data_IF_050077728139
#
_entry.id   IF_050077728139
#
_cell.length_a   1.000
_cell.length_b   1.000
_cell.length_c   1.000
_cell.angle_alpha   90.00
_cell.angle_beta   90.00
_cell.angle_gamma   90.00
#
_symmetry.space_group_name_H-M   'P 1'
#
loop_
_entity.id
_entity.type
_entity.pdbx_description
1 polymer ?
#
# COMPACT_ATOMS: atom_id res chain seq x y z
N UNK A 1 -39.12 -40.66 -19.34
CA UNK A 1 -38.04 -39.73 -18.52
C UNK A 1 -36.87 -40.60 -17.71
N UNK A 2 -35.80 -40.23 -18.32
CA UNK A 2 -34.77 -40.86 -17.54
C UNK A 2 -33.65 -39.22 -18.29
N UNK A 3 -32.61 -38.87 -16.98
CA UNK A 3 -31.58 -38.10 -17.02
C UNK A 3 -30.40 -39.22 -18.12
N UNK A 4 -30.08 -38.40 -18.90
CA UNK A 4 -28.46 -38.40 -18.96
C UNK A 4 -28.10 -38.07 -20.91
N UNK A 5 -27.51 -36.80 -21.02
CA UNK A 5 -26.65 -36.71 -22.32
C UNK A 5 -26.17 -35.24 -22.39
N UNK A 6 -25.12 -34.86 -21.96
CA UNK A 6 -24.31 -33.68 -23.11
C UNK A 6 -23.27 -33.42 -22.23
N UNK A 7 -22.27 -34.78 -21.98
CA UNK A 7 -20.60 -34.45 -22.11
C UNK A 7 -20.34 -34.83 -23.90
N UNK A 8 -19.53 -33.29 -24.20
CA UNK A 8 -18.77 -34.31 -25.70
C UNK A 8 -18.82 -33.56 -26.77
N UNK A 9 -18.84 -32.60 -27.09
CA UNK A 9 -17.75 -31.85 -28.34
C UNK A 9 -17.80 -30.36 -28.68
N UNK A 10 -16.78 -29.26 -28.43
CA UNK A 10 -15.07 -30.10 -29.74
C UNK A 10 -14.82 -29.70 -29.67
N UNK A 11 -13.33 -29.29 -29.21
CA UNK A 11 -11.94 -29.05 -29.56
C UNK A 11 -11.50 -28.82 -30.67
N UNK A 12 -11.07 -28.30 -30.74
CA UNK A 12 -9.75 -27.69 -31.95
C UNK A 12 -9.96 -26.46 -32.82
N UNK A 13 -9.02 -25.66 -32.79
CA UNK A 13 -8.19 -24.85 -34.40
C UNK A 13 -6.98 -23.80 -33.58
N UNK A 14 -6.28 -23.85 -34.25
CA UNK A 14 -4.88 -23.05 -33.94
C UNK A 14 -4.22 -22.43 -34.88
N UNK A 15 -3.40 -21.38 -34.76
CA UNK A 15 -2.62 -20.60 -36.24
C UNK A 15 -3.52 -20.24 -37.43
N UNK A 16 -2.79 -19.06 -37.57
CA UNK A 16 -1.65 -18.40 -37.73
C UNK A 16 -1.90 -16.92 -38.58
N UNK A 17 -1.25 -15.94 -38.11
CA UNK A 17 -0.11 -15.00 -38.56
C UNK A 17 0.35 -13.96 -38.19
N UNK A 18 2.04 -14.01 -38.38
CA UNK A 18 2.55 -12.50 -37.94
C UNK A 18 3.15 -11.76 -39.69
N UNK A 19 2.83 -10.49 -38.95
CA UNK A 19 3.42 -9.58 -40.17
C UNK A 19 4.28 -8.62 -39.11
N UNK A 20 5.57 -8.59 -39.96
CA UNK A 20 6.63 -7.25 -39.83
C UNK A 20 6.44 -6.48 -40.72
N UNK A 21 6.77 -5.05 -40.23
CA UNK A 21 6.58 -4.03 -41.12
C UNK A 21 7.42 -3.07 -40.23
N UNK A 22 8.83 -3.05 -40.60
CA UNK A 22 9.66 -2.16 -40.22
C UNK A 22 9.36 -0.17 -41.02
N UNK A 23 9.67 0.62 -40.63
CA UNK A 23 9.88 1.99 -41.34
C UNK A 23 10.94 2.59 -40.72
N UNK A 24 11.99 3.30 -40.80
CA UNK A 24 13.01 3.89 -40.53
C UNK A 24 12.33 5.08 -40.92
N UNK A 25 12.25 6.14 -39.77
CA UNK A 25 12.22 7.86 -39.84
C UNK A 25 12.99 8.62 -38.58
N UNK A 26 14.33 9.16 -39.37
CA UNK A 26 15.10 10.31 -38.74
C UNK A 26 15.42 11.33 -38.91
N UNK A 27 14.88 11.99 -37.81
CA UNK A 27 15.29 13.22 -38.42
C UNK A 27 14.92 14.26 -36.48
N UNK A 28 16.13 14.42 -35.68
CA UNK A 28 16.82 15.53 -35.20
C UNK A 28 16.02 16.30 -34.37
N UNK A 29 16.09 16.79 -32.66
CA UNK A 29 16.65 17.66 -32.06
C UNK A 29 15.94 18.87 -31.82
N UNK A 30 15.32 19.18 -30.58
CA UNK A 30 15.25 20.40 -30.28
C UNK A 30 15.15 20.47 -28.16
N UNK A 31 15.97 21.10 -27.35
CA UNK A 31 16.00 21.77 -26.17
C UNK A 31 15.86 20.93 -24.62
N UNK A 32 16.68 20.13 -24.19
CA UNK A 32 16.41 20.38 -22.49
C UNK A 32 15.39 19.99 -21.41
N UNK A 33 15.65 19.34 -20.72
CA UNK A 33 15.28 19.44 -19.01
C UNK A 33 15.63 17.86 -18.44
N UNK A 34 16.54 17.61 -17.55
CA UNK A 34 16.74 16.19 -17.18
C UNK A 34 15.45 15.60 -16.07
N UNK A 35 15.52 14.51 -16.38
CA UNK A 35 14.42 13.50 -15.62
C UNK A 35 15.58 13.36 -14.69
N UNK A 36 14.81 13.05 -13.57
CA UNK A 36 15.11 12.45 -11.77
C UNK A 36 15.20 10.64 -12.42
N UNK A 37 16.21 10.48 -12.70
CA UNK A 37 16.51 8.61 -13.39
C UNK A 37 16.22 8.47 -11.73
N UNK A 38 15.44 7.29 -11.61
CA UNK A 38 15.29 6.20 -11.36
C UNK A 38 16.10 5.28 -11.57
N UNK A 39 17.13 4.73 -10.79
CA UNK A 39 18.11 3.53 -10.89
C UNK A 39 17.49 2.58 -11.33
N UNK A 40 17.46 2.17 -12.23
CA UNK A 40 16.95 1.10 -12.97
C UNK A 40 17.70 -0.19 -12.52
N UNK A 41 19.21 -0.27 -12.58
CA UNK A 41 20.36 -1.45 -12.23
C UNK A 41 19.96 -1.88 -11.19
N UNK A 42 19.78 -3.30 -11.11
CA UNK A 42 20.03 -4.06 -9.69
C UNK A 42 21.11 -3.75 -8.81
N UNK A 43 20.90 -3.49 -7.34
CA UNK A 43 21.86 -3.70 -6.22
C UNK A 43 22.82 -4.39 -7.05
N UNK A 44 24.46 -3.52 -7.10
CA UNK A 44 25.40 -4.32 -7.57
C UNK A 44 25.83 -5.63 -6.70
N UNK A 45 26.17 -7.04 -7.34
CA UNK A 45 26.53 -7.67 -6.77
C UNK A 45 27.61 -7.66 -5.62
N UNK A 46 27.07 -7.47 -4.52
CA UNK A 46 28.45 -7.10 -3.03
C UNK A 46 27.20 -6.89 -2.21
N UNK A 47 26.53 -6.28 -1.91
CA UNK A 47 25.75 -5.41 -0.80
C UNK A 47 24.29 -6.80 -0.79
N UNK A 48 24.48 -7.36 1.10
CA UNK A 48 23.50 -8.47 0.89
C UNK A 48 22.08 -8.10 0.57
N UNK A 49 20.73 -8.91 0.77
CA UNK A 49 20.03 -8.84 0.37
C UNK A 49 19.19 -7.49 0.33
N UNK A 50 18.10 -6.52 -0.32
CA UNK A 50 17.43 -5.58 -0.27
C UNK A 50 16.59 -6.27 1.25
N UNK A 51 16.09 -4.96 1.73
CA UNK A 51 15.05 -5.14 2.41
C UNK A 51 14.27 -4.01 2.45
N UNK A 52 12.32 -5.13 2.16
CA UNK A 52 11.24 -4.52 2.14
C UNK A 52 10.72 -4.37 3.76
N UNK A 53 10.89 -2.95 4.20
CA UNK A 53 10.25 -2.16 5.62
C UNK A 53 8.97 -2.02 5.23
N UNK A 54 8.34 -2.69 6.54
CA UNK A 54 6.62 -2.04 6.57
C UNK A 54 6.76 -1.37 7.69
N UNK A 55 5.96 0.05 7.67
CA UNK A 55 5.63 0.98 8.77
C UNK A 55 3.88 1.51 8.45
N UNK A 56 3.57 1.31 9.98
CA UNK A 56 2.32 1.27 10.30
C UNK A 56 1.83 1.18 11.49
N UNK A 57 0.13 0.86 11.49
CA UNK A 57 -0.47 0.71 12.56
C UNK A 57 -0.90 -0.55 13.08
N UNK A 58 -1.57 -1.17 13.61
CA UNK A 58 -1.86 -2.02 14.65
C UNK A 58 -2.44 -2.65 12.99
N UNK A 59 -3.11 -2.51 11.88
CA UNK A 59 -3.60 -3.02 10.72
C UNK A 59 -2.22 -3.47 9.81
N UNK A 60 -1.18 -3.61 10.15
CA UNK A 60 -0.04 -3.24 9.46
C UNK A 60 1.07 -4.56 10.29
N UNK A 61 1.03 -4.09 11.92
CA UNK A 61 1.64 -4.89 12.44
C UNK A 61 1.20 -6.30 12.70
N UNK A 62 2.93 -7.00 13.24
CA UNK A 62 2.94 -8.39 13.69
C UNK A 62 1.79 -8.90 14.40
N UNK A 63 1.15 -9.83 14.27
CA UNK A 63 -0.12 -10.11 15.06
C UNK A 63 0.09 -10.20 16.64
N UNK A 64 -1.11 -10.08 17.54
CA UNK A 64 -1.22 -10.17 18.94
C UNK A 64 -2.77 -11.38 19.01
N UNK A 65 -2.81 -12.57 20.10
CA UNK A 65 -3.94 -13.57 20.11
C UNK A 65 -5.46 -13.11 19.49
N UNK A 66 -5.73 -13.50 18.43
CA UNK A 66 -7.19 -13.17 18.17
C UNK A 66 -7.20 -11.80 16.51
N UNK A 67 -6.33 -10.90 16.60
CA UNK A 67 -5.96 -10.13 15.72
C UNK A 67 -4.66 -10.31 14.84
N UNK A 68 -4.40 -9.97 13.36
CA UNK A 68 -3.48 -9.98 12.51
C UNK A 68 -3.41 -8.58 11.84
N UNK A 69 -2.28 -8.38 11.33
CA UNK A 69 -2.21 -7.05 10.55
C UNK A 69 -1.79 -7.51 9.23
N UNK A 70 -1.82 -6.97 8.24
CA UNK A 70 -1.97 -7.57 6.45
C UNK A 70 0.24 -8.01 6.72
N UNK A 71 0.62 -7.02 7.26
CA UNK A 71 2.11 -7.02 6.94
C UNK A 71 2.91 -8.73 7.71
N UNK A 72 2.08 -9.32 8.49
CA UNK A 72 2.83 -10.32 8.74
C UNK A 72 3.08 -11.87 7.52
N UNK A 73 0.85 -11.64 6.98
CA UNK A 73 0.84 -12.78 5.60
C UNK A 73 1.10 -11.95 4.41
N UNK A 74 1.73 -10.68 4.08
CA UNK A 74 2.40 -10.17 3.08
C UNK A 74 4.11 -10.94 3.20
N UNK A 75 4.42 -10.84 4.00
CA UNK A 75 5.66 -12.06 3.85
C UNK A 75 6.09 -12.85 3.06
N UNK A 76 5.22 -13.81 3.05
CA UNK A 76 4.97 -14.91 2.02
C UNK A 76 4.47 -14.45 0.80
N UNK A 77 4.49 -13.69 0.62
CA UNK A 77 4.64 -12.91 -0.91
C UNK A 77 5.68 -12.67 -1.59
N UNK A 78 6.85 -12.63 -0.76
CA UNK A 78 8.25 -12.30 -0.90
C UNK A 78 9.43 -13.14 -1.55
N UNK A 79 10.02 -13.74 -2.28
CA UNK A 79 11.16 -14.51 -2.26
C UNK A 79 12.22 -14.28 -1.06
N UNK A 80 12.68 -15.29 -0.33
CA UNK A 80 12.90 -14.98 0.86
C UNK A 80 14.72 -15.14 0.23
N UNK A 81 14.62 -15.79 -0.66
CA UNK A 81 16.28 -15.81 -1.16
C UNK A 81 16.54 -14.31 -1.90
N UNK A 82 15.51 -13.38 -2.53
CA UNK A 82 15.91 -12.48 -2.99
C UNK A 82 15.57 -10.69 -2.30
N UNK A 83 14.62 -11.27 -1.73
CA UNK A 83 14.37 -9.74 -0.38
C UNK A 83 14.27 -10.33 0.70
N UNK A 84 14.44 -9.57 1.91
CA UNK A 84 14.28 -9.54 3.10
C UNK A 84 12.83 -8.53 3.61
N UNK A 85 11.88 -9.25 4.23
CA UNK A 85 10.72 -8.77 4.98
C UNK A 85 10.70 -8.34 6.55
N UNK A 86 10.60 -6.71 6.73
CA UNK A 86 10.93 -6.25 8.14
C UNK A 86 9.32 -5.61 8.40
N UNK A 87 8.37 -6.06 9.52
CA UNK A 87 7.97 -5.61 9.68
C UNK A 87 8.11 -4.74 10.66
N UNK A 88 7.40 -3.40 10.73
CA UNK A 88 8.29 -2.27 12.08
C UNK A 88 6.67 -1.36 12.11
N UNK A 89 5.90 -2.08 11.84
CA UNK A 89 4.45 -1.21 12.52
C UNK A 89 4.44 -1.78 13.70
N UNK A 90 3.78 -0.85 14.15
CA UNK A 90 3.41 -0.73 15.87
C UNK A 90 1.85 -0.62 16.18
N UNK A 91 1.41 -1.30 16.61
CA UNK A 91 -0.03 -1.20 17.19
C UNK A 91 -0.41 0.46 18.05
N UNK A 92 -1.02 1.17 17.67
CA UNK A 92 -1.63 1.74 17.98
C UNK A 92 -1.09 3.59 17.57
N UNK A 93 -0.36 3.51 16.57
CA UNK A 93 0.65 4.29 16.06
C UNK A 93 -0.31 5.15 14.99
N UNK A 94 -0.06 6.65 15.05
CA UNK A 94 -0.71 7.20 13.93
C UNK A 94 1.21 7.82 12.97
N UNK A 95 0.56 8.28 11.47
CA UNK A 95 1.58 8.81 11.00
C UNK A 95 2.49 9.71 11.73
N UNK A 96 1.75 10.75 12.67
CA UNK A 96 2.74 11.55 13.90
C UNK A 96 3.36 10.70 14.69
N UNK A 97 2.80 10.04 15.12
CA UNK A 97 3.35 8.90 16.38
C UNK A 97 4.36 8.24 16.10
N UNK A 98 4.70 7.93 15.34
CA UNK A 98 5.68 6.83 14.52
C UNK A 98 6.75 7.64 14.51
N UNK A 99 6.77 9.21 14.12
CA UNK A 99 7.87 9.87 14.31
C UNK A 99 8.26 9.96 15.49
N UNK A 100 7.38 10.46 16.30
CA UNK A 100 7.79 11.70 17.45
C UNK A 100 7.98 10.66 19.02
N UNK A 101 7.94 9.14 18.34
CA UNK A 101 8.15 8.34 19.28
C UNK A 101 9.57 7.45 18.72
N UNK A 102 10.21 8.25 17.85
CA UNK A 102 11.53 7.56 17.49
C UNK A 102 11.23 6.57 16.14
N UNK A 103 10.27 5.87 16.43
CA UNK A 103 10.37 4.61 15.44
C UNK A 103 11.12 4.91 14.22
N UNK A 104 10.76 5.85 13.34
CA UNK A 104 11.01 6.31 11.82
C UNK A 104 12.47 5.94 12.16
N UNK A 105 13.43 6.79 12.95
CA UNK A 105 14.81 6.75 13.32
C UNK A 105 15.19 5.77 13.13
N UNK A 106 14.94 4.71 13.92
CA UNK A 106 15.20 3.12 14.05
C UNK A 106 15.00 2.92 12.65
N UNK A 107 14.11 2.93 11.90
CA UNK A 107 13.68 2.41 10.44
C UNK A 107 15.32 2.75 9.38
N UNK A 108 15.44 4.41 9.68
CA UNK A 108 15.83 5.09 8.70
C UNK A 108 17.74 4.83 9.03
N UNK A 109 18.02 4.21 10.37
CA UNK A 109 19.34 3.94 10.71
C UNK A 109 19.48 2.54 10.02
N UNK A 110 18.77 1.53 9.52
CA UNK A 110 18.83 0.05 8.93
C UNK A 110 18.92 0.50 7.41
N UNK A 111 18.02 1.38 6.84
CA UNK A 111 17.80 1.52 5.72
C UNK A 111 19.11 1.98 4.82
N UNK A 112 19.28 1.08 3.64
CA UNK A 112 20.58 1.13 2.65
C UNK A 112 19.63 1.26 0.83
N UNK A 113 20.81 1.96 0.59
CA UNK A 113 20.37 1.68 -1.16
C UNK A 113 20.19 0.94 -1.76
N UNK A 114 18.69 0.68 -2.49
CA UNK A 114 18.08 -0.55 -3.01
C UNK A 114 17.32 -0.77 -2.32
N UNK A 115 16.99 -0.66 -0.60
CA UNK A 115 15.70 -1.04 0.20
C UNK A 115 14.15 -0.44 -0.56
N UNK A 116 13.30 -0.58 -0.32
CA UNK A 116 12.18 -0.70 0.17
C UNK A 116 11.25 -0.44 1.38
N UNK A 117 10.16 0.31 1.24
CA UNK A 117 9.36 0.89 2.50
C UNK A 117 8.33 0.66 1.92
N UNK A 118 6.60 0.22 2.20
CA UNK A 118 5.59 0.09 2.03
C UNK A 118 4.47 1.28 3.70
N UNK A 119 4.58 1.71 3.05
CA UNK A 119 3.96 2.77 4.65
C UNK A 119 2.38 3.07 4.69
N UNK A 120 1.51 2.50 5.32
CA UNK A 120 0.12 2.52 5.95
C UNK A 120 -0.08 3.27 6.98
N UNK A 121 -0.60 4.16 7.19
CA UNK A 121 -1.42 4.96 8.31
C UNK A 121 -2.51 5.73 8.07
N UNK A 122 -3.22 6.35 8.96
CA UNK A 122 -4.82 6.86 9.34
C UNK A 122 -5.72 6.52 10.54
N UNK A 123 -5.80 4.97 10.79
CA UNK A 123 -6.19 4.82 11.69
C UNK A 123 -6.12 5.29 13.08
N UNK A 124 -5.06 5.61 13.62
CA UNK A 124 -5.43 6.46 14.74
C UNK A 124 -4.51 8.05 14.30
N UNK A 125 -4.73 8.84 13.17
CA UNK A 125 -4.48 9.83 12.77
C UNK A 125 -5.76 11.06 13.13
N UNK A 126 -6.83 10.19 13.47
CA UNK A 126 -8.31 10.53 13.78
C UNK A 126 -8.24 10.94 15.27
N UNK A 127 -9.11 12.09 15.43
CA UNK A 127 -9.16 12.57 16.91
C UNK A 127 -8.44 13.51 17.67
N UNK A 128 -8.33 14.17 19.16
CA UNK A 128 -7.72 15.38 19.43
C UNK A 128 -6.24 15.23 19.30
N UNK A 129 -5.10 15.82 19.15
CA UNK A 129 -4.29 15.98 18.86
C UNK A 129 -3.53 16.48 20.43
N UNK A 130 -4.22 16.77 21.49
CA UNK A 130 -3.52 17.42 23.08
C UNK A 130 -4.64 16.80 23.92
N UNK A 131 -4.41 16.74 25.15
CA UNK A 131 -5.77 17.15 26.17
C UNK A 131 -6.32 15.55 25.78
N UNK A 132 -5.77 14.58 25.66
CA UNK A 132 -6.42 13.23 25.98
C UNK A 132 -4.89 12.68 26.61
N UNK A 133 -5.08 10.93 27.26
CA UNK A 133 -3.95 10.30 27.19
C UNK A 133 -3.49 9.14 25.76
N UNK A 134 -4.31 9.45 24.95
CA UNK A 134 -4.35 8.80 23.88
C UNK A 134 -4.02 10.01 22.34
N UNK A 135 -3.49 10.81 22.92
CA UNK A 135 -3.34 11.88 21.81
C UNK A 135 -2.24 11.73 20.48
N UNK A 136 -3.07 11.20 19.78
CA UNK A 136 -2.16 10.55 18.54
C UNK A 136 -2.47 11.15 17.23
N UNK A 137 -3.81 11.80 16.95
CA UNK A 137 -3.83 12.62 16.15
C UNK A 137 -3.14 13.65 15.29
N UNK A 138 -2.83 13.49 13.97
CA UNK A 138 -2.37 14.57 13.61
C UNK A 138 -3.45 15.29 12.85
N UNK A 139 -2.87 16.92 12.15
CA UNK A 139 -3.73 17.48 11.94
C UNK A 139 -4.48 16.70 10.23
N UNK A 140 -5.45 17.39 10.13
CA UNK A 140 -5.82 16.90 8.77
C UNK A 140 -5.60 17.15 7.33
N UNK A 141 -6.02 17.35 6.38
CA UNK A 141 -5.04 17.43 5.38
C UNK A 141 -3.98 16.81 4.75
N UNK A 142 -3.44 17.22 3.44
CA UNK A 142 -2.25 17.16 2.98
C UNK A 142 -1.36 18.55 2.66
N UNK A 143 -1.46 19.65 3.38
CA UNK A 143 -0.62 20.34 2.98
C UNK A 143 0.36 21.01 4.17
N UNK A 144 0.79 21.95 4.09
CA UNK A 144 2.03 22.47 5.27
C UNK A 144 1.63 23.14 6.56
N UNK A 145 0.31 22.62 6.82
CA UNK A 145 -0.68 23.87 7.99
C UNK A 145 0.71 22.75 9.14
N UNK A 146 0.31 23.55 10.72
CA UNK A 146 1.00 22.97 11.47
C UNK A 146 0.51 23.82 13.01
N UNK A 147 0.95 23.30 14.19
CA UNK A 147 0.02 23.48 15.59
C UNK A 147 1.00 22.93 16.50
N UNK A 148 1.54 23.93 17.46
CA UNK A 148 1.88 24.00 18.87
C UNK A 148 0.62 23.36 19.81
N UNK A 149 1.09 22.46 20.30
CA UNK A 149 0.43 21.81 21.50
C UNK A 149 1.41 21.70 22.78
N UNK A 150 1.01 21.64 23.90
CA UNK A 150 1.50 21.08 24.73
C UNK A 150 1.25 19.05 24.93
N UNK A 151 2.43 18.69 24.82
CA UNK A 151 2.35 16.92 24.58
C UNK A 151 2.64 16.95 25.60
N UNK A 152 3.02 16.95 26.75
CA UNK A 152 2.76 16.88 28.14
C UNK A 152 2.58 17.84 29.29
N UNK A 153 1.94 17.79 29.92
CA UNK A 153 0.90 18.46 30.40
C UNK A 153 1.96 18.75 31.98
N UNK A 154 2.54 18.08 32.49
CA UNK A 154 3.51 17.67 33.76
C UNK A 154 4.49 18.33 33.09
N UNK A 155 5.26 17.92 32.44
CA UNK A 155 6.34 18.23 32.02
C UNK A 155 6.75 19.56 31.29
N UNK A 156 5.27 20.02 30.73
CA UNK A 156 5.13 21.64 29.90
C UNK A 156 5.84 21.38 28.48
N UNK A 157 6.16 19.98 28.12
CA UNK A 157 7.32 19.66 26.59
C UNK A 157 6.20 20.12 25.56
N UNK A 158 6.31 21.04 24.85
CA UNK A 158 5.96 21.43 23.51
C UNK A 158 5.99 20.71 22.39
N UNK A 159 5.04 20.59 21.39
CA UNK A 159 5.33 19.42 19.93
C UNK A 159 4.56 20.35 18.93
N UNK A 160 5.20 20.51 17.79
CA UNK A 160 4.97 20.98 16.69
C UNK A 160 4.14 19.81 15.91
N UNK A 161 3.10 20.28 15.83
CA UNK A 161 1.58 18.62 14.99
C UNK A 161 1.56 19.53 13.94
N UNK A 162 2.08 18.27 12.69
CA UNK A 162 1.98 18.65 11.06
C UNK A 162 0.65 18.25 10.81
N UNK A 163 -0.12 18.34 9.43
CA UNK A 163 -0.83 17.87 8.64
C UNK A 163 -0.56 16.41 8.81
N UNK A 164 -1.34 15.19 8.57
CA UNK A 164 -1.53 14.25 8.06
C UNK A 164 -0.46 13.59 6.85
N UNK A 165 -0.61 14.52 5.85
CA UNK A 165 0.26 14.76 4.59
C UNK A 165 1.29 14.83 4.81
N UNK A 166 2.14 15.78 5.53
CA UNK A 166 3.37 16.38 5.74
C UNK A 166 3.77 14.83 6.37
N UNK A 167 3.35 14.04 7.56
CA UNK A 167 4.05 13.19 8.19
C UNK A 167 4.63 12.02 6.76
N UNK A 168 3.85 11.70 6.15
CA UNK A 168 4.17 10.88 4.95
C UNK A 168 4.92 11.19 3.89
N UNK A 169 4.84 12.85 3.47
CA UNK A 169 5.99 13.09 2.52
C UNK A 169 7.09 13.18 3.42
N UNK A 170 7.56 13.25 4.50
CA UNK A 170 8.86 13.61 5.20
C UNK A 170 9.00 11.38 5.27
N UNK A 171 8.77 10.65 5.20
CA UNK A 171 8.94 9.76 5.35
C UNK A 171 9.34 9.12 3.81
N UNK A 172 8.67 9.29 2.99
CA UNK A 172 9.04 9.84 1.38
C UNK A 172 10.80 10.15 1.42
N UNK A 173 10.58 11.54 1.36
CA UNK A 173 11.82 12.23 1.63
C UNK A 173 13.02 12.09 1.88
N UNK A 174 12.86 11.12 3.27
CA UNK A 174 14.07 10.89 3.98
C UNK A 174 14.27 9.29 3.66
N UNK A 175 13.51 8.27 2.88
CA UNK A 175 13.97 7.50 2.07
C UNK A 175 14.24 7.35 0.94
N UNK A 176 13.78 8.07 0.50
CA UNK A 176 14.58 8.37 -1.37
C UNK A 176 15.90 8.92 -0.67
N UNK A 177 16.23 9.92 0.35
CA UNK A 177 17.47 10.32 0.62
C UNK A 177 18.49 9.18 1.11
N UNK A 178 17.81 7.77 1.74
CA UNK A 178 18.40 6.62 1.72
C UNK A 178 19.09 5.95 0.65
N UNK A 179 18.53 6.63 -0.73
CA UNK A 179 18.23 5.72 -1.57
C UNK A 179 17.68 4.23 -1.98
N UNK A 180 16.80 4.47 -0.75
CA UNK A 180 15.11 3.39 -1.02
C UNK A 180 14.00 3.96 -1.62
N UNK A 181 13.17 2.74 -2.33
CA UNK A 181 12.55 3.55 -2.94
C UNK A 181 10.87 3.28 -1.98
N UNK A 182 10.20 4.41 -2.03
CA UNK A 182 8.96 4.17 -1.14
C UNK A 182 7.64 4.24 -1.64
N UNK A 183 6.50 3.78 -1.23
CA UNK A 183 5.21 3.19 -1.65
C UNK A 183 4.38 3.58 -0.75
N UNK A 184 3.14 4.74 -1.09
CA UNK A 184 2.56 4.49 0.00
C UNK A 184 0.72 4.12 -0.55
N UNK A 185 0.65 3.55 1.10
CA UNK A 185 -0.63 2.81 0.76
C UNK A 185 -1.70 3.57 1.67
N UNK A 186 -2.60 4.23 0.93
CA UNK A 186 -4.26 4.06 2.13
C UNK A 186 -4.33 3.43 3.08
N UNK A 187 -5.12 3.43 4.15
CA UNK A 187 -5.11 2.48 5.18
C UNK A 187 -6.47 1.85 4.56
N UNK A 188 -6.83 0.41 5.31
CA UNK A 188 -7.28 -0.29 5.07
C UNK A 188 -8.87 0.00 4.99
N UNK A 189 -10.21 -0.10 4.74
CA UNK A 189 -11.11 0.37 5.07
C UNK A 189 -11.84 -0.85 6.10
N UNK A 190 -12.05 0.05 7.03
CA UNK A 190 -12.91 -0.35 8.65
C UNK A 190 -14.10 -1.18 7.81
N UNK A 191 -14.62 -2.24 9.18
CA UNK A 191 -15.76 -2.92 8.91
C UNK A 191 -17.25 -1.89 9.39
N UNK A 192 -17.20 -1.17 7.95
CA UNK A 192 -18.36 -0.24 7.86
C UNK A 192 -18.85 -0.23 6.42
N UNK A 193 -20.11 0.19 6.49
CA UNK A 193 -21.34 -0.28 5.07
C UNK A 193 -22.31 1.05 5.12
N UNK A 194 -22.07 1.28 3.95
CA UNK A 194 -23.17 2.62 3.62
C UNK A 194 -24.93 1.90 3.51
N UNK A 195 -25.71 2.41 3.57
CA UNK A 195 -26.82 1.97 3.56
C UNK A 195 -27.42 1.16 2.06
N UNK A 196 -26.60 1.57 0.97
CA UNK A 196 -26.29 1.15 -0.47
C UNK A 196 -25.67 -0.38 -0.11
N UNK A 197 -25.07 -0.52 0.27
CA UNK A 197 -24.79 -2.22 0.92
C UNK A 197 -22.73 -1.93 0.45
N UNK A 198 -22.36 -0.88 0.01
CA UNK A 198 -20.96 -0.59 0.02
C UNK A 198 -20.32 -0.46 1.02
N UNK A 199 -19.21 -0.61 1.08
CA UNK A 199 -17.94 -0.45 2.15
C UNK A 199 -17.62 0.79 2.31
N UNK A 200 -17.85 1.71 3.17
CA UNK A 200 -17.40 3.10 3.36
C UNK A 200 -15.64 3.50 3.09
N UNK A 201 -15.61 4.08 2.09
CA UNK A 201 -14.30 4.67 1.28
C UNK A 201 -13.55 5.86 2.65
N UNK A 202 -12.21 5.54 1.89
CA UNK A 202 -11.41 6.68 2.39
C UNK A 202 -11.04 7.87 1.81
N UNK A 203 -11.72 7.81 0.39
CA UNK A 203 -11.38 8.65 -0.15
C UNK A 203 -12.38 10.36 -0.47
N UNK A 204 -12.51 11.04 0.80
CA UNK A 204 -12.82 11.92 1.40
C UNK A 204 -11.75 12.54 2.38
N UNK A 205 -11.22 11.99 2.81
CA UNK A 205 -10.38 11.88 4.11
C UNK A 205 -8.44 10.88 3.88
N UNK A 206 -8.28 10.40 4.72
CA UNK A 206 -6.68 9.93 5.16
C UNK A 206 -6.63 8.98 3.45
N UNK A 207 -7.39 7.85 3.20
CA UNK A 207 -6.89 7.64 1.56
C UNK A 207 -6.83 8.64 0.63
N UNK A 208 -7.81 10.28 0.49
CA UNK A 208 -7.18 11.01 -0.36
C UNK A 208 -5.71 11.86 -0.36
N UNK A 209 -5.38 12.18 1.06
CA UNK A 209 -4.45 12.92 1.66
C UNK A 209 -3.22 11.85 1.20
N UNK A 210 -3.43 10.22 1.78
CA UNK A 210 -2.16 9.62 1.53
C UNK A 210 -2.05 9.37 -0.35
N UNK A 211 -2.52 9.54 -1.00
CA UNK A 211 -2.59 9.66 -2.12
C UNK A 211 -2.21 11.29 -2.98
N UNK A 212 -2.41 12.22 -2.37
CA UNK A 212 -1.99 13.67 -2.38
C UNK A 212 -0.18 13.63 -2.10
N UNK A 213 -0.02 13.21 -0.96
CA UNK A 213 1.40 12.97 -0.22
C UNK A 213 2.39 12.60 -1.39
N UNK A 214 1.59 11.32 -1.52
CA UNK A 214 2.59 10.25 -2.61
C UNK A 214 2.62 10.73 -3.99
N UNK A 215 1.77 11.63 -4.61
CA UNK A 215 1.69 12.29 -5.60
C UNK A 215 3.11 13.58 -5.57
N UNK A 216 2.64 14.49 -4.36
CA UNK A 216 3.88 15.52 -4.12
C UNK A 216 4.99 15.09 -4.46
N UNK A 217 5.33 14.07 -3.47
CA UNK A 217 6.54 13.55 -3.92
C UNK A 217 6.95 12.99 -4.32
N UNK A 218 6.46 12.42 -5.53
CA UNK A 218 6.52 11.93 -7.08
C UNK A 218 6.89 10.20 -6.02
N UNK A 219 6.40 9.68 -5.15
CA UNK A 219 6.29 8.34 -4.70
C UNK A 219 5.33 7.21 -5.33
N UNK A 220 5.84 5.73 -5.37
CA UNK A 220 3.93 5.17 -6.16
C UNK A 220 3.03 5.08 -4.82
N UNK A 221 2.07 5.05 -5.70
CA UNK A 221 0.49 5.09 -4.39
C UNK A 221 -0.06 3.56 -4.83
N UNK A 222 -0.40 3.05 -3.81
CA UNK A 222 -1.43 2.17 -3.87
C UNK A 222 -2.86 2.52 -3.26
N UNK A 223 -4.02 2.46 -3.90
CA UNK A 223 -5.37 2.75 -2.68
C UNK A 223 -5.64 1.55 -2.37
N UNK A 224 -5.21 0.89 -1.48
CA UNK A 224 -5.38 -0.21 -0.57
C UNK A 224 -6.81 -0.54 -0.35
N UNK A 225 -7.42 1.04 0.55
CA UNK A 225 -8.42 1.57 0.77
C UNK A 225 -9.70 0.58 -0.55
N UNK A 226 -9.55 1.16 -1.24
CA UNK A 226 -10.48 0.93 -2.87
C UNK A 226 -10.20 -0.86 -2.61
N UNK A 227 -9.19 -1.37 -2.95
CA UNK A 227 -8.83 -2.93 -3.35
C UNK A 227 -9.25 -3.34 -2.28
N UNK A 228 -9.55 -3.20 -0.99
CA UNK A 228 -9.81 -4.32 0.13
C UNK A 228 -11.93 -4.11 0.05
N UNK A 229 -11.82 -2.62 0.01
CA UNK A 229 -13.11 -2.41 -0.34
C UNK A 229 -14.20 -2.90 -1.14
N UNK A 230 -13.75 -3.40 -2.65
CA UNK A 230 -14.22 -3.93 -3.52
C UNK A 230 -14.07 -5.17 -3.30
N UNK A 231 -12.74 -5.72 -2.32
CA UNK A 231 -12.77 -7.09 -2.63
C UNK A 231 -14.16 -7.60 -0.98
N UNK A 232 -14.52 -7.14 -0.15
CA UNK A 232 -15.14 -7.04 1.06
C UNK A 232 -16.42 -7.20 0.92
N UNK A 233 -16.66 -5.96 -0.74
CA UNK A 233 -17.72 -6.04 -1.69
C UNK A 233 -18.53 -7.61 -2.45
N UNK A 234 -17.25 -7.83 -2.46
CA UNK A 234 -17.35 -9.42 -3.48
C UNK A 234 -17.67 -10.31 -2.36
N UNK A 235 -17.16 -10.69 -1.38
CA UNK A 235 -17.76 -11.75 -0.11
C UNK A 235 -18.79 -11.28 0.38
N UNK A 236 -19.88 -9.85 0.07
CA UNK A 236 -20.60 -9.49 1.20
C UNK A 236 -20.58 -9.13 2.77
N UNK A 237 -21.25 -8.15 3.69
CA UNK A 237 -20.98 -7.33 4.68
C UNK A 237 -21.22 -8.56 5.94
N UNK A 238 -22.05 -9.65 5.65
CA UNK A 238 -22.43 -10.40 6.98
C UNK A 238 -21.01 -11.35 6.66
N UNK A 239 -20.56 -12.36 6.03
CA UNK A 239 -19.09 -12.94 5.98
C UNK A 239 -17.97 -12.29 5.74
N UNK A 240 -17.75 -10.84 5.73
CA UNK A 240 -16.66 -9.78 6.22
C UNK A 240 -16.92 -9.61 7.97
N UNK A 241 -18.01 -9.53 8.89
CA UNK A 241 -18.01 -9.31 9.80
C UNK A 241 -16.89 -10.91 10.53
N UNK A 242 -17.21 -11.69 10.11
CA UNK A 242 -16.46 -12.81 10.63
C UNK A 242 -14.53 -12.48 10.26
N UNK A 243 -14.10 -11.71 9.97
CA UNK A 243 -12.91 -11.00 9.37
C UNK A 243 -11.87 -10.36 10.11
N UNK A 244 -13.01 -9.73 10.96
CA UNK A 244 -12.47 -8.92 12.27
C UNK A 244 -12.33 -9.96 13.80
N UNK A 245 -11.58 -9.29 14.45
CA UNK A 245 -11.24 -9.73 15.74
C UNK A 245 -11.88 -9.11 16.65
N UNK A 246 -13.08 -9.05 16.57
CA UNK A 246 -14.02 -8.33 17.70
C UNK A 246 -14.52 -6.65 17.88
N UNK A 247 -13.85 -5.93 16.82
CA UNK A 247 -13.85 -4.79 16.27
C UNK A 247 -14.08 -4.24 14.83
N UNK A 248 -14.29 -3.10 14.48
CA UNK A 248 -14.59 -3.17 12.91
C UNK A 248 -13.40 -2.63 12.35
N UNK A 249 -11.90 -2.88 12.85
CA UNK A 249 -10.80 -1.96 12.53
C UNK A 249 -9.79 -3.08 12.34
N UNK A 250 -9.69 -4.22 13.26
CA UNK A 250 -8.48 -5.23 13.58
C UNK A 250 -9.12 -6.22 12.92
N UNK A 251 -8.63 -6.97 11.85
CA UNK A 251 -8.64 -8.21 11.16
C UNK A 251 -7.92 -9.37 12.13
N UNK A 252 -8.58 -10.17 12.12
CA UNK A 252 -8.41 -12.11 12.29
C UNK A 252 -7.56 -12.32 11.28
N UNK A 253 -6.24 -13.77 11.35
CA UNK A 253 -6.04 -14.44 10.57
C UNK A 253 -6.03 -14.01 8.78
N UNK A 254 -7.92 -14.41 8.73
CA UNK A 254 -8.20 -14.87 6.95
C UNK A 254 -8.30 -12.77 6.80
N UNK A 255 -8.85 -12.36 7.48
CA UNK A 255 -8.98 -10.78 6.68
C UNK A 255 -7.53 -10.10 6.60
N UNK A 256 -6.43 -10.65 7.31
CA UNK A 256 -4.92 -10.16 7.17
C UNK A 256 -4.56 -11.04 5.49
N UNK A 257 -5.02 -12.02 5.45
CA UNK A 257 -4.73 -12.74 4.38
C UNK A 257 -4.78 -12.22 3.07
N UNK A 258 -6.54 -11.77 3.30
CA UNK A 258 -7.18 -10.90 2.30
C UNK A 258 -6.56 -9.56 1.71
N UNK A 259 -6.42 -9.01 2.89
CA UNK A 259 -5.63 -7.40 3.23
C UNK A 259 -4.30 -7.75 2.46
N UNK A 260 -3.38 -8.43 3.02
CA UNK A 260 -2.24 -8.53 2.35
C UNK A 260 -2.33 -9.07 0.30
N UNK A 261 -2.86 -9.89 0.25
CA UNK A 261 -3.15 -10.21 -1.07
C UNK A 261 -3.35 -9.16 -1.96
N UNK A 262 -4.25 -8.01 -0.90
CA UNK A 262 -5.10 -6.80 -1.92
C UNK A 262 -3.94 -5.92 -2.35
N UNK A 263 -2.47 -5.69 -0.73
CA UNK A 263 -1.17 -5.16 -0.91
C UNK A 263 -0.63 -5.79 -2.31
N UNK A 264 -0.60 -6.81 -2.89
CA UNK A 264 0.41 -7.44 -3.56
C UNK A 264 -0.42 -7.47 -5.02
N UNK A 265 -1.82 -7.30 -4.94
CA UNK A 265 -2.55 -7.21 -6.23
C UNK A 265 -2.34 -5.22 -6.47
N UNK A 266 -2.31 -4.49 -5.42
CA UNK A 266 -2.12 -2.99 -5.54
C UNK A 266 -0.92 -2.66 -5.87
N UNK A 267 0.68 -3.51 -5.78
CA UNK A 267 2.22 -3.62 -5.91
C UNK A 267 2.04 -3.89 -7.41
N UNK A 268 1.88 -5.30 -8.18
CA UNK A 268 1.23 -5.43 -9.53
C UNK A 268 0.86 -4.54 -10.19
N UNK A 269 -0.44 -3.76 -10.05
CA UNK A 269 -1.21 -2.46 -10.81
C UNK A 269 -0.02 -1.35 -10.84
N UNK A 270 1.04 -1.25 -10.31
CA UNK A 270 2.17 -0.46 -10.22
C UNK A 270 2.66 -0.24 -11.46
N UNK A 271 3.25 0.68 -12.41
CA UNK A 271 3.51 0.32 -13.90
C UNK A 271 4.95 0.08 -13.13
N UNK A 272 5.59 -1.00 -14.12
CA UNK A 272 7.12 -1.18 -14.38
C UNK A 272 7.86 -1.39 -12.65
N UNK A 273 6.75 -1.71 -11.40
CA UNK A 273 6.94 -0.95 -10.27
C UNK A 273 8.54 -1.88 -9.66
N UNK A 274 9.48 -1.47 -9.46
CA UNK A 274 10.65 -3.20 -9.24
C UNK A 274 10.44 -3.89 -8.36
N UNK A 275 9.40 -3.47 -7.36
CA UNK A 275 9.55 -4.16 -6.26
C UNK A 275 8.59 -5.68 -6.82
N UNK A 276 8.26 -5.43 -7.93
CA UNK A 276 7.36 -6.63 -8.54
C UNK A 276 8.59 -7.94 -8.59
N UNK A 277 9.69 -7.59 -8.93
CA UNK A 277 10.84 -8.80 -9.05
C UNK A 277 11.11 -9.36 -7.77
N UNK A 278 10.62 -9.46 -6.98
CA UNK A 278 10.75 -9.77 -5.93
C UNK A 278 9.72 -10.73 -4.96
N UNK A 279 8.44 -10.60 -5.94
CA UNK A 279 7.68 -11.57 -5.60
C UNK A 279 8.12 -13.13 -5.37
N UNK A 280 7.04 -14.01 -4.83
CA UNK A 280 7.26 -15.45 -4.31
C UNK A 280 6.51 -15.98 -5.29
N UNK A 281 6.16 -17.47 -5.86
CA UNK A 281 5.59 -17.89 -6.29
C UNK A 281 4.06 -18.13 -5.81
N UNK A 282 3.80 -17.52 -4.64
CA UNK A 282 2.53 -17.28 -3.66
C UNK A 282 1.86 -16.21 -4.50
N UNK A 283 2.85 -15.41 -5.26
CA UNK A 283 1.84 -14.12 -5.33
C UNK A 283 1.21 -14.42 -6.98
N UNK A 284 1.54 -15.62 -7.47
CA UNK A 284 1.00 -16.00 -9.02
C UNK A 284 0.27 -15.90 -9.19
N UNK A 285 -1.08 -16.15 -7.74
CA UNK A 285 -2.60 -16.73 -7.71
C UNK A 285 -3.30 -14.86 -7.87
N UNK A 286 -2.38 -13.73 -7.33
CA UNK A 286 -2.83 -12.97 -7.14
C UNK A 286 -3.11 -12.01 -8.38
N UNK A 287 -3.90 -11.46 -9.17
CA UNK A 287 -4.23 -10.76 -10.26
C UNK A 287 -3.60 -8.90 -10.15
N UNK A 288 -3.11 -8.38 -10.86
CA UNK A 288 -2.85 -7.17 -10.71
C UNK A 288 -4.23 -6.24 -10.40
N UNK A 289 -4.36 -5.24 -9.75
CA UNK A 289 -5.28 -4.31 -9.44
C UNK A 289 -5.44 -3.49 -10.80
N UNK A 290 -6.62 -3.64 -11.62
CA UNK A 290 -6.37 -2.55 -12.59
C UNK A 290 -7.98 -1.98 -12.39
N UNK A 291 -8.44 -0.62 -12.17
CA UNK A 291 -9.00 0.41 -11.93
C UNK A 291 -10.63 -0.38 -12.78
N UNK A 292 -11.67 -0.03 -12.32
CA UNK A 292 -12.90 -0.44 -12.93
C UNK A 292 -12.83 0.27 -14.35
N UNK A 293 -12.54 1.37 -15.03
CA UNK A 293 -11.89 2.20 -15.77
C UNK A 293 -11.13 2.18 -16.57
N UNK A 294 -9.73 1.47 -16.06
CA UNK A 294 -8.71 1.07 -16.77
C UNK A 294 -9.29 -0.56 -17.36
N UNK A 295 -9.71 -1.26 -16.45
CA UNK A 295 -10.52 -2.89 -17.24
C UNK A 295 -12.02 -2.65 -18.18
N UNK A 296 -12.28 -1.58 -17.73
CA UNK A 296 -13.42 -1.68 -18.91
C UNK A 296 -12.92 -0.71 -20.79
N UNK A 297 -11.67 0.09 -20.57
CA UNK A 297 -10.98 0.37 -21.42
C UNK A 297 -10.49 -0.76 -21.90
N UNK A 298 -9.69 -1.54 -21.31
CA UNK A 298 -8.92 -2.88 -21.59
C UNK A 298 -9.59 -3.74 -22.47
N UNK A 299 -11.08 -4.11 -21.98
CA UNK A 299 -11.87 -5.00 -22.82
C UNK A 299 -12.53 -3.89 -24.06
N UNK A 300 -12.34 -3.07 -24.41
CA UNK A 300 -13.15 -1.92 -25.41
C UNK A 300 -12.15 -2.30 -26.09
N UNK A 301 -11.04 -2.42 -26.14
CA UNK A 301 -10.10 -2.29 -27.15
C UNK A 301 -9.29 -4.09 -27.35
N UNK A 302 -10.48 -4.92 -26.94
CA UNK A 302 -9.93 -6.54 -27.24
C UNK A 302 -11.61 -6.63 -28.01
N UNK A 303 -12.19 -5.95 -27.89
CA UNK A 303 -13.98 -6.34 -29.48
C UNK A 303 -13.21 -5.03 -30.30
#
# INVERSE_FOLDING_TARGET
MPVSNRIAALKAAVALTAALASSLGLARAGGAAPAPGASTAPPAAGAGLPTLFLIGDSTVKVGTAGQLGWGDPVAAYFDPARIRVVNRARGGRSSRTFLTEGLWDRVLAEMKPGDFVLMQFGHNDGGPVSGTPRARASLKGAGEETREIVADAATGKKETVHTYGWYLRKYVADAKAKGATAVVLSPIPRNRWGTDGKVLRAAGDYGKWAAEAARAEGAAFVDLNEIVALRYEQIGQEPVKALFGGDWTHTNAAGAEINAASVVAGIKGLKDHPLTRYLSPKAAWVAAFTTPAAAAAAAAVAQ
#
